data_IF_695496004722
#
_entry.id   IF_695496004722
#
_cell.length_a   1.000
_cell.length_b   1.000
_cell.length_c   1.000
_cell.angle_alpha   90.00
_cell.angle_beta   90.00
_cell.angle_gamma   90.00
#
_symmetry.space_group_name_H-M   'P 1'
#
loop_
_entity.id
_entity.type
_entity.pdbx_description
1 polymer ?
#
# COMPACT_ATOMS: atom_id res chain seq x y z
N UNK A 1 -7.29 -3.88 6.90
CA UNK A 1 -6.51 -3.15 5.29
C UNK A 1 -6.79 -3.33 4.58
N UNK A 2 -7.34 -2.80 3.73
CA UNK A 2 -7.32 -3.88 1.99
C UNK A 2 -6.74 -2.53 0.98
N UNK A 3 -6.34 -3.30 -0.19
CA UNK A 3 -6.00 -1.87 -1.24
C UNK A 3 -6.54 -2.06 -2.57
N UNK A 4 -7.43 -1.51 -2.98
CA UNK A 4 -8.22 -1.54 -4.04
C UNK A 4 -7.62 -0.72 -5.28
N UNK A 5 -7.61 -1.59 -6.30
CA UNK A 5 -6.82 -1.57 -7.72
C UNK A 5 -7.80 -0.75 -8.78
N UNK A 6 -7.36 0.11 -9.44
CA UNK A 6 -8.85 0.90 -10.14
C UNK A 6 -8.00 1.13 -11.76
N UNK A 7 -8.33 0.45 -12.52
CA UNK A 7 -7.52 0.07 -13.67
C UNK A 7 -8.88 0.82 -14.81
N UNK A 8 -8.36 0.90 -16.25
CA UNK A 8 -9.50 1.97 -17.12
C UNK A 8 -10.52 0.70 -17.46
N UNK A 9 -10.34 -0.38 -17.37
CA UNK A 9 -11.22 -0.99 -17.55
C UNK A 9 -11.89 -2.10 -16.24
N UNK A 10 -11.16 -2.33 -15.39
CA UNK A 10 -11.40 -2.93 -14.54
C UNK A 10 -11.33 -2.47 -12.88
N UNK A 11 -11.71 -2.76 -12.11
CA UNK A 11 -11.65 -2.48 -10.49
C UNK A 11 -11.58 -4.03 -9.43
N UNK A 12 -10.56 -3.87 -8.79
CA UNK A 12 -10.53 -5.03 -7.66
C UNK A 12 -10.27 -4.89 -6.60
N UNK A 13 -10.27 -5.81 -5.39
CA UNK A 13 -9.55 -5.24 -3.78
C UNK A 13 -8.50 -6.56 -4.05
N UNK A 14 -8.07 -6.21 -3.39
CA UNK A 14 -6.38 -7.94 -2.90
C UNK A 14 -7.30 -8.79 -2.20
N UNK A 15 -8.34 -8.43 -1.22
CA UNK A 15 -9.13 -9.62 -0.55
C UNK A 15 -9.73 -10.17 -1.67
N UNK A 16 -10.62 -9.61 -2.82
CA UNK A 16 -10.94 -10.19 -3.82
C UNK A 16 -11.02 -11.48 -3.89
N UNK A 17 -9.26 -10.93 -4.69
CA UNK A 17 -8.50 -12.01 -5.08
C UNK A 17 -7.69 -13.32 -4.39
N UNK A 18 -7.69 -12.94 -2.74
CA UNK A 18 -7.50 -13.77 -2.01
C UNK A 18 -6.23 -13.79 -1.44
N UNK A 19 -5.80 -12.31 -1.63
CA UNK A 19 -4.62 -11.67 -1.22
C UNK A 19 -4.87 -10.74 -0.09
N UNK A 20 -4.04 -11.21 1.32
CA UNK A 20 -4.55 -10.26 2.31
C UNK A 20 -3.46 -9.65 2.63
N UNK A 21 -3.55 -8.44 3.06
CA UNK A 21 -2.50 -7.16 3.27
C UNK A 21 -2.18 -7.31 4.19
N UNK A 22 -0.97 -7.28 5.00
CA UNK A 22 -0.08 -7.06 6.10
C UNK A 22 0.16 -5.79 6.65
N UNK A 23 1.07 -5.48 5.43
CA UNK A 23 1.66 -4.03 5.81
C UNK A 23 1.19 -3.09 4.08
N UNK A 24 1.25 -1.84 4.25
CA UNK A 24 1.80 -0.73 2.93
C UNK A 24 3.15 0.33 3.41
N UNK A 25 4.10 -0.14 2.81
CA UNK A 25 5.39 0.62 2.99
C UNK A 25 5.14 1.81 2.30
N UNK A 26 4.80 3.04 2.37
CA UNK A 26 4.68 4.33 2.00
C UNK A 26 5.45 5.05 2.16
N UNK A 27 6.79 4.78 2.05
CA UNK A 27 8.07 5.69 2.06
C UNK A 27 8.04 7.26 1.62
N UNK A 28 8.90 8.05 2.23
CA UNK A 28 8.74 9.33 1.53
C UNK A 28 9.53 9.44 0.20
N UNK A 29 9.06 10.23 -0.47
CA UNK A 29 9.69 10.33 -1.81
C UNK A 29 10.80 10.43 -2.02
N UNK A 30 11.97 10.08 -2.23
CA UNK A 30 13.67 10.46 -2.67
C UNK A 30 13.26 11.95 -3.23
N UNK A 31 14.42 12.52 -2.51
CA UNK A 31 15.07 13.99 -2.57
C UNK A 31 16.28 13.71 -3.55
N UNK A 32 16.05 14.38 -4.78
CA UNK A 32 17.56 14.87 -5.06
C UNK A 32 17.37 16.04 -4.90
N UNK A 33 19.10 16.42 -4.55
CA UNK A 33 19.73 17.40 -4.12
C UNK A 33 20.65 17.81 -5.39
N UNK A 34 20.59 19.16 -6.03
CA UNK A 34 21.49 19.27 -7.19
C UNK A 34 22.88 20.24 -6.12
N UNK A 35 23.99 20.01 -5.82
CA UNK A 35 24.80 20.66 -5.51
C UNK A 35 26.07 21.07 -5.71
N UNK A 36 27.24 21.81 -5.82
CA UNK A 36 28.53 21.94 -6.29
C UNK A 36 29.19 22.50 -5.47
N UNK A 37 30.24 21.67 -5.50
CA UNK A 37 31.46 21.95 -4.73
C UNK A 37 32.26 22.96 -5.46
N UNK A 38 32.67 23.97 -4.94
CA UNK A 38 33.75 24.95 -5.04
C UNK A 38 35.19 25.61 -4.52
N UNK A 39 36.54 24.97 -5.44
CA UNK A 39 37.34 25.07 -5.27
C UNK A 39 37.99 26.24 -4.30
N UNK A 40 38.49 26.02 -3.19
CA UNK A 40 38.82 26.85 -2.00
C UNK A 40 37.55 27.81 -1.32
N UNK A 41 36.69 26.75 -1.43
CA UNK A 41 35.66 27.22 -0.40
C UNK A 41 35.16 25.76 0.22
N UNK A 42 35.04 26.01 1.28
CA UNK A 42 34.44 24.90 2.49
C UNK A 42 32.56 25.40 2.40
N UNK A 43 32.58 23.39 1.95
CA UNK A 43 31.00 23.29 2.17
C UNK A 43 30.56 23.28 0.96
N UNK A 44 29.26 22.79 0.48
CA UNK A 44 28.49 22.46 -0.81
C UNK A 44 27.58 23.88 -1.18
N UNK A 45 27.62 24.35 -2.39
CA UNK A 45 26.57 24.98 -2.69
C UNK A 45 25.34 24.38 -3.12
N UNK A 46 23.81 24.73 -2.78
CA UNK A 46 22.69 24.44 -2.90
C UNK A 46 22.49 24.90 -4.26
N UNK A 47 22.43 24.24 -5.26
CA UNK A 47 21.68 24.51 -6.51
C UNK A 47 20.42 24.39 -6.92
N UNK A 48 19.76 23.40 -6.63
CA UNK A 48 18.20 22.77 -6.63
C UNK A 48 18.08 21.70 -5.79
N UNK A 49 16.73 21.61 -5.43
CA UNK A 49 16.01 19.94 -4.90
C UNK A 49 15.04 19.88 -6.04
N UNK A 50 14.45 18.54 -6.39
CA UNK A 50 13.37 18.19 -6.76
C UNK A 50 12.74 16.41 -6.07
N UNK A 51 11.42 16.81 -6.08
CA UNK A 51 11.41 15.09 -5.58
C UNK A 51 11.39 14.03 -6.97
N UNK A 52 11.88 12.91 -6.43
CA UNK A 52 11.90 12.11 -7.46
C UNK A 52 10.66 11.07 -7.36
N UNK A 53 10.67 9.62 -7.72
CA UNK A 53 9.70 9.08 -7.76
C UNK A 53 9.20 8.26 -6.42
N UNK A 54 7.87 8.42 -6.14
CA UNK A 54 7.71 7.16 -4.57
C UNK A 54 7.47 5.95 -4.91
N UNK A 55 7.86 5.26 -4.06
CA UNK A 55 8.49 3.96 -3.72
C UNK A 55 7.01 3.38 -3.01
N UNK A 56 6.24 2.62 -3.54
CA UNK A 56 5.48 1.77 -2.35
C UNK A 56 5.32 0.23 -2.44
N UNK A 57 5.23 -0.13 -1.52
CA UNK A 57 5.45 -1.77 -0.84
C UNK A 57 4.38 -2.16 -0.31
N UNK A 58 3.82 -3.39 -1.51
CA UNK A 58 2.67 -3.85 -0.80
C UNK A 58 3.26 -5.46 -0.17
N UNK A 59 2.99 -5.65 1.35
CA UNK A 59 3.36 -6.65 2.07
C UNK A 59 1.79 -7.60 2.20
N UNK A 60 1.75 -8.85 2.05
CA UNK A 60 0.98 -9.69 2.82
C UNK A 60 1.15 -10.95 2.32
N UNK A 61 0.05 -11.68 2.82
CA UNK A 61 -0.14 -13.19 2.53
C UNK A 61 -1.07 -13.54 1.65
N UNK A 62 -0.52 -14.55 1.28
CA UNK A 62 -1.86 -15.76 -0.27
C UNK A 62 -1.34 -17.17 0.70
N UNK A 63 -2.57 -17.56 1.06
CA UNK A 63 -2.52 -19.08 1.49
C UNK A 63 -3.42 -19.81 -0.04
N UNK A 64 -3.16 -20.94 0.14
CA UNK A 64 -3.19 -21.84 -1.15
C UNK A 64 -3.55 -23.62 -0.62
N UNK A 65 -4.51 -24.21 -1.50
CA UNK A 65 -4.83 -25.74 -1.27
C UNK A 65 -3.43 -26.24 -1.23
N UNK A 66 -2.82 -26.09 -2.70
CA UNK A 66 -1.61 -26.88 -3.42
C UNK A 66 -0.83 -26.31 -3.94
N UNK A 67 0.38 -26.48 -4.18
CA UNK A 67 1.49 -26.17 -5.04
C UNK A 67 0.90 -25.91 -6.61
N UNK A 68 0.02 -26.56 -6.71
CA UNK A 68 -0.50 -26.10 -8.23
C UNK A 68 -1.19 -24.74 -8.24
N UNK A 69 -2.47 -24.79 -7.74
CA UNK A 69 -3.37 -23.76 -6.87
C UNK A 69 -1.93 -22.60 -7.00
N UNK A 70 -1.15 -21.99 -5.95
CA UNK A 70 0.02 -21.38 -5.84
C UNK A 70 0.38 -20.89 -7.15
N UNK A 71 0.92 -21.56 -8.15
CA UNK A 71 1.31 -21.37 -9.69
C UNK A 71 -0.14 -20.54 -10.50
N UNK A 72 -1.07 -21.58 -10.28
CA UNK A 72 -2.25 -20.88 -11.13
C UNK A 72 -2.54 -19.11 -10.84
N UNK A 73 -2.14 -19.22 -8.92
CA UNK A 73 -2.62 -17.86 -8.63
C UNK A 73 -1.74 -16.50 -8.64
N UNK A 74 -0.61 -17.36 -9.14
CA UNK A 74 0.62 -16.39 -8.93
C UNK A 74 0.16 -15.69 -10.59
N UNK A 75 0.20 -16.71 -11.69
CA UNK A 75 -0.46 -16.10 -12.73
C UNK A 75 -0.80 -15.67 -12.80
N UNK A 76 -2.67 -15.40 -12.07
CA UNK A 76 -3.90 -14.52 -12.60
C UNK A 76 -3.32 -13.45 -11.50
N UNK A 77 -2.60 -12.84 -10.42
CA UNK A 77 -2.16 -11.71 -9.96
C UNK A 77 -1.16 -11.15 -10.75
N UNK A 78 -0.15 -12.02 -11.48
CA UNK A 78 0.93 -10.76 -12.58
C UNK A 78 0.08 -10.62 -13.64
N UNK A 79 -1.07 -11.18 -14.23
CA UNK A 79 -2.07 -11.10 -15.34
C UNK A 79 -3.12 -9.78 -15.17
N UNK A 80 -3.47 -9.87 -13.24
CA UNK A 80 -4.38 -8.72 -13.23
C UNK A 80 -3.21 -7.19 -12.57
N UNK A 81 -2.13 -7.35 -12.40
CA UNK A 81 -1.62 -6.03 -12.08
C UNK A 81 -0.66 -5.81 -13.73
N UNK A 82 -0.29 -6.48 -14.64
CA UNK A 82 0.53 -6.28 -15.62
C UNK A 82 -0.21 -5.41 -16.42
N UNK A 83 0.12 -3.76 -16.73
CA UNK A 83 -0.78 -2.87 -17.73
C UNK A 83 0.35 -2.35 -18.14
N UNK A 84 -0.03 -1.79 -19.27
CA UNK A 84 0.84 -0.69 -20.07
C UNK A 84 0.48 0.44 -20.04
N UNK A 85 -0.69 0.95 -19.09
CA UNK A 85 -0.49 2.40 -18.85
C UNK A 85 -1.07 1.90 -17.06
N UNK A 86 -0.70 3.18 -16.29
CA UNK A 86 -0.53 3.66 -14.94
C UNK A 86 -2.31 3.46 -14.34
N UNK A 87 -2.19 2.82 -13.08
CA UNK A 87 -2.95 2.55 -12.62
C UNK A 87 -3.14 3.12 -11.18
N UNK A 88 -4.75 3.29 -10.67
CA UNK A 88 -5.03 3.62 -9.01
C UNK A 88 -4.81 2.64 -7.92
N UNK A 89 -4.23 3.07 -7.07
CA UNK A 89 -4.31 2.16 -6.06
C UNK A 89 -4.62 2.90 -4.75
N UNK A 90 -5.60 2.32 -4.35
CA UNK A 90 -6.30 3.27 -2.96
C UNK A 90 -5.67 2.53 -2.00
N UNK A 91 -5.21 2.86 -0.85
CA UNK A 91 -5.07 2.60 1.15
C UNK A 91 -6.11 2.63 1.27
N UNK A 92 -7.34 1.32 2.19
CA UNK A 92 -8.51 1.13 2.45
C UNK A 92 -8.14 1.26 3.84
N UNK A 93 -8.67 2.38 4.76
CA UNK A 93 -8.43 2.22 6.16
C UNK A 93 -9.80 1.62 6.21
N UNK A 94 -10.20 0.43 7.34
CA UNK A 94 -11.37 -0.18 7.55
C UNK A 94 -12.61 1.13 8.51
N UNK A 95 -13.25 1.42 8.24
CA UNK A 95 -14.20 1.86 8.96
C UNK A 95 -14.40 1.53 10.43
N UNK A 96 -13.46 1.56 11.38
CA UNK A 96 -13.66 1.27 12.55
C UNK A 96 -14.65 1.94 13.46
N UNK A 97 -15.68 0.98 14.04
CA UNK A 97 -16.61 1.91 14.63
C UNK A 97 -15.97 1.93 16.18
N UNK A 98 -15.63 0.93 16.45
CA UNK A 98 -14.58 1.18 17.93
C UNK A 98 -13.17 1.00 17.71
N UNK A 99 -12.36 1.79 17.84
CA UNK A 99 -11.19 1.64 18.49
C UNK A 99 -10.70 1.56 19.25
N UNK A 100 -11.10 1.30 20.27
CA UNK A 100 -10.74 0.89 21.13
C UNK A 100 -12.16 -0.03 22.17
N UNK A 101 -12.30 -1.20 22.35
CA UNK A 101 -13.01 -1.63 23.28
C UNK A 101 -13.42 -2.18 24.58
N UNK A 102 -12.53 -0.92 25.38
CA UNK A 102 -11.97 -1.04 26.90
C UNK A 102 -11.80 0.68 27.27
N UNK A 103 -12.22 0.98 28.75
CA UNK A 103 -11.58 2.15 29.40
C UNK A 103 -10.29 2.55 29.75
N UNK A 104 -9.67 2.85 29.06
CA UNK A 104 -8.25 3.25 29.58
C UNK A 104 -8.11 3.77 31.01
N UNK A 105 -7.61 3.61 32.22
CA UNK A 105 -7.20 3.96 33.18
C UNK A 105 -7.47 5.92 33.51
N UNK A 106 -8.03 6.56 33.70
CA UNK A 106 -8.52 7.52 33.71
C UNK A 106 -9.35 8.38 32.83
N UNK A 107 -10.15 7.96 32.06
CA UNK A 107 -11.10 8.04 30.98
C UNK A 107 -12.22 8.53 32.12
N UNK A 108 -13.00 8.96 31.46
CA UNK A 108 -14.18 9.59 32.12
C UNK A 108 -15.75 8.82 31.28
N UNK A 109 -16.47 8.49 32.14
CA UNK A 109 -17.21 8.79 31.48
C UNK A 109 -17.88 9.41 30.37
N UNK A 110 -18.14 8.55 28.71
CA UNK A 110 -18.54 8.97 27.70
C UNK A 110 -17.39 9.50 26.79
N UNK A 111 -15.79 9.56 27.53
CA UNK A 111 -14.54 9.45 26.40
C UNK A 111 -14.55 9.28 25.75
N UNK A 112 -14.83 6.99 25.87
CA UNK A 112 -15.10 6.02 24.84
C UNK A 112 -15.87 6.85 23.28
N UNK A 113 -16.78 7.34 24.02
CA UNK A 113 -17.79 7.40 23.25
C UNK A 113 -17.11 8.80 22.02
N UNK A 114 -16.83 9.26 22.33
CA UNK A 114 -16.17 10.72 21.39
C UNK A 114 -15.01 9.62 20.81
N UNK A 115 -14.08 8.81 21.38
CA UNK A 115 -13.17 8.34 20.84
C UNK A 115 -13.69 7.29 19.89
N UNK A 116 -14.83 6.68 19.92
CA UNK A 116 -15.80 5.70 19.00
C UNK A 116 -16.48 6.61 18.42
N UNK A 117 -16.38 7.98 17.73
CA UNK A 117 -17.67 8.70 16.34
C UNK A 117 -17.31 7.89 15.16
N UNK A 118 -18.31 8.21 14.57
CA UNK A 118 -17.98 7.60 13.33
C UNK A 118 -17.44 8.42 12.46
N UNK A 119 -16.35 7.81 12.35
CA UNK A 119 -15.46 8.93 10.83
C UNK A 119 -15.91 8.53 9.48
N UNK A 120 -15.55 9.20 8.61
CA UNK A 120 -15.69 9.39 7.14
C UNK A 120 -14.46 8.54 7.25
N UNK A 121 -14.38 7.59 6.36
CA UNK A 121 -13.47 6.62 6.00
C UNK A 121 -12.63 7.67 5.26
N UNK A 122 -10.99 7.67 5.17
CA UNK A 122 -10.38 8.62 4.56
C UNK A 122 -9.63 7.40 3.87
N UNK A 123 -9.43 7.47 2.37
CA UNK A 123 -9.00 6.47 1.43
C UNK A 123 -7.76 7.29 0.68
N UNK A 124 -6.65 6.62 1.20
CA UNK A 124 -5.19 7.22 -0.14
C UNK A 124 -5.24 6.41 -1.18
N UNK A 125 -5.09 7.52 -1.94
CA UNK A 125 -4.24 6.67 -3.37
C UNK A 125 -3.57 7.08 -3.92
N UNK A 126 -2.91 6.83 -4.96
CA UNK A 126 -1.22 7.44 -5.64
C UNK A 126 -1.65 6.24 -6.91
N UNK A 127 -1.19 7.21 -8.11
CA UNK A 127 -1.34 6.53 -9.68
C UNK A 127 0.31 6.19 -9.64
N UNK A 128 0.08 4.71 -10.21
CA UNK A 128 1.38 4.06 -10.02
C UNK A 128 1.34 2.62 -11.19
N UNK A 129 2.54 2.88 -11.53
CA UNK A 129 3.15 1.22 -11.90
C UNK A 129 3.13 0.32 -11.04
N UNK A 130 3.86 -1.44 -11.46
CA UNK A 130 4.20 -1.88 -11.36
C UNK A 130 5.74 -2.32 -11.21
N UNK A 131 7.14 -1.73 -10.48
CA UNK A 131 8.15 -1.33 -10.37
C UNK A 131 8.93 -2.55 -10.61
N UNK A 132 8.22 -4.12 -9.98
CA UNK A 132 9.44 -5.37 -9.94
C UNK A 132 8.25 -6.37 -10.28
N UNK A 133 8.72 -7.47 -10.72
CA UNK A 133 7.42 -8.53 -10.18
C UNK A 133 7.13 -9.36 -9.12
N UNK A 134 6.28 -9.20 -8.72
CA UNK A 134 5.82 -10.11 -6.86
C UNK A 134 6.55 -10.38 -6.78
N UNK A 135 7.17 -10.80 -5.25
CA UNK A 135 8.39 -11.54 -4.59
C UNK A 135 7.54 -12.80 -3.98
N UNK A 136 7.34 -13.80 -4.07
CA UNK A 136 6.90 -14.85 -3.27
C UNK A 136 7.84 -15.64 -2.33
N UNK A 137 7.10 -15.41 -0.67
CA UNK A 137 8.29 -16.96 0.06
C UNK A 137 7.80 -17.47 0.79
N UNK A 138 7.80 -18.36 0.52
CA UNK A 138 6.75 -19.93 0.99
C UNK A 138 7.56 -19.63 2.97
N UNK A 139 6.20 -20.15 3.68
CA UNK A 139 6.61 -19.47 5.46
C UNK A 139 6.08 -21.06 5.61
N UNK A 140 5.27 -21.43 5.22
CA UNK A 140 4.67 -23.17 6.04
C UNK A 140 3.92 -23.84 5.69
N UNK A 141 3.28 -24.61 6.54
CA UNK A 141 1.92 -25.07 6.12
C UNK A 141 0.89 -25.26 7.35
N UNK A 142 -0.25 -24.97 7.01
CA UNK A 142 -0.89 -24.71 8.18
C UNK A 142 -2.43 -25.77 7.74
N UNK A 143 -3.21 -25.82 8.83
CA UNK A 143 -4.32 -26.61 8.55
C UNK A 143 -5.61 -25.79 7.67
N UNK A 144 -5.17 -24.23 7.38
CA UNK A 144 -6.00 -23.92 6.00
C UNK A 144 -5.06 -24.02 4.55
N UNK A 145 -3.64 -24.76 4.47
CA UNK A 145 -3.28 -24.24 4.04
C UNK A 145 -1.75 -24.23 3.67
N UNK A 146 -1.48 -24.10 2.06
CA UNK A 146 0.51 -23.63 2.02
C UNK A 146 0.50 -21.79 2.34
N UNK A 147 0.97 -21.53 3.24
CA UNK A 147 1.26 -20.07 3.61
C UNK A 147 2.69 -19.31 2.77
N UNK A 148 2.42 -18.49 1.81
CA UNK A 148 3.34 -17.34 1.23
C UNK A 148 3.09 -16.05 1.98
N UNK A 149 4.38 -15.56 2.00
CA UNK A 149 4.39 -14.26 1.72
C UNK A 149 4.53 -13.63 0.29
N UNK A 150 3.67 -12.46 -0.05
CA UNK A 150 3.97 -12.04 -0.83
C UNK A 150 4.64 -10.52 -0.93
N UNK A 151 5.27 -9.71 -1.76
CA UNK A 151 6.04 -7.97 -1.51
C UNK A 151 5.64 -7.92 -3.05
N UNK A 152 4.86 -6.93 -2.98
CA UNK A 152 4.34 -5.80 -4.66
C UNK A 152 5.10 -4.53 -4.60
N UNK A 153 5.94 -4.34 -5.60
CA UNK A 153 5.99 -3.05 -5.19
C UNK A 153 5.56 -2.04 -6.70
N UNK A 154 5.35 -0.93 -6.11
CA UNK A 154 4.88 0.33 -7.03
C UNK A 154 5.74 1.15 -6.95
N UNK A 155 5.30 1.85 -8.18
CA UNK A 155 6.29 3.46 -8.18
C UNK A 155 5.23 4.31 -8.72
N UNK A 156 5.19 5.49 -7.88
CA UNK A 156 4.62 6.64 -8.76
C UNK A 156 4.91 7.08 -10.30
N UNK A 157 3.82 7.49 -10.99
CA UNK A 157 3.71 7.79 -12.42
C UNK A 157 4.14 8.69 -12.49
N UNK A 158 3.55 9.72 -11.71
CA UNK A 158 3.45 11.19 -12.43
C UNK A 158 4.29 12.11 -10.79
N UNK A 159 3.25 12.74 -10.04
CA UNK A 159 3.73 12.89 -8.59
C UNK A 159 4.05 12.06 -7.60
N UNK A 160 5.09 12.19 -6.63
CA UNK A 160 5.29 11.68 -5.61
C UNK A 160 4.55 11.85 -4.46
N UNK A 161 3.53 12.39 -4.74
CA UNK A 161 2.18 12.68 -3.73
C UNK A 161 1.17 11.97 -3.91
N UNK A 162 0.42 11.49 -3.29
CA UNK A 162 -0.86 10.59 -3.51
C UNK A 162 -1.95 11.49 -2.98
N UNK A 163 -3.16 11.22 -3.66
CA UNK A 163 -4.67 11.88 -3.21
C UNK A 163 -5.53 11.08 -1.98
N UNK A 164 -5.83 12.19 -0.89
CA UNK A 164 -6.55 11.60 -0.30
C UNK A 164 -8.53 11.96 -1.31
N UNK A 165 -8.98 10.47 -1.03
CA UNK A 165 -10.37 10.35 -1.11
C UNK A 165 -11.45 10.36 -0.26
N UNK A 166 -12.41 11.56 0.22
CA UNK A 166 -13.23 11.52 0.99
C UNK A 166 -14.86 11.11 0.15
N UNK A 167 -14.44 9.34 0.10
CA UNK A 167 -15.45 8.66 -0.65
C UNK A 167 -15.96 7.69 -0.06
N UNK A 168 -17.31 7.34 0.14
CA UNK A 168 -17.39 5.48 0.38
C UNK A 168 -17.35 4.96 -0.96
N UNK A 169 -16.37 4.87 -1.34
CA UNK A 169 -15.83 3.56 -2.18
C UNK A 169 -16.53 2.38 -1.71
N UNK A 170 -17.95 2.18 -2.30
CA UNK A 170 -18.83 0.84 -2.23
C UNK A 170 -18.08 -0.37 -3.57
#
# INVERSE_FOLDING_TARGET
MDLLVQKSDQSFRFSEIGLRILDVDDRSSSLEVDSRTVKGRSGKIFASAKYGTKKVKVNGRLVVASIKDFMTKKDDVNGLLVDSEPFYITKMYPQKENLYDFELPGMKAGDLDLLNQSHTAWHYRWKVYVSSEPEYTFVGKSSEGLKYNFTIAFETAELPFGETIAQNIV
#
